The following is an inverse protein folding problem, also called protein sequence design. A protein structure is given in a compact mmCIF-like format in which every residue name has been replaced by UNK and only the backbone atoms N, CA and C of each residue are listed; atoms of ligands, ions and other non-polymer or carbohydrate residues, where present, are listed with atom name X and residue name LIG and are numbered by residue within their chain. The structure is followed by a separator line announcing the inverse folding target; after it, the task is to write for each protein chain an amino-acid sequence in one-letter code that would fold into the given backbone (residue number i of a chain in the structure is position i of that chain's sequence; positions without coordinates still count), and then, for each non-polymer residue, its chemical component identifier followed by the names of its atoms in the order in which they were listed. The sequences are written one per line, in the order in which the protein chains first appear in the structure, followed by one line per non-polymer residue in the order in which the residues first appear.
data_IF_269265460451
#
_entry.id   IF_269265460451
#
_cell.length_a   1.000
_cell.length_b   1.000
_cell.length_c   1.000
_cell.angle_alpha   90.00
_cell.angle_beta   90.00
_cell.angle_gamma   90.00
#
_symmetry.space_group_name_H-M   'P 1'
#
loop_
_entity.id
_entity.type
_entity.pdbx_description
1 polymer ?
#
# COMPACT_ATOMS: atom_id res chain seq x y z
N UNK A 1 -17.31 1.31 7.85
CA UNK A 1 -16.31 0.69 8.76
C UNK A 1 -16.33 -0.66 7.89
N UNK A 2 -14.66 -1.32 7.75
CA UNK A 2 -14.57 -2.33 7.40
C UNK A 2 -13.30 -2.95 8.38
N UNK A 3 -13.80 -4.56 8.47
CA UNK A 3 -12.93 -5.63 9.30
C UNK A 3 -12.26 -6.48 8.55
N UNK A 4 -11.58 -6.82 9.53
CA UNK A 4 -10.38 -7.89 9.00
C UNK A 4 -10.28 -8.26 7.91
N UNK A 5 -9.91 -6.92 7.41
CA UNK A 5 -9.33 -6.55 5.98
C UNK A 5 -7.82 -7.06 5.74
N UNK A 6 -6.71 -6.87 6.92
CA UNK A 6 -5.55 -6.81 6.88
C UNK A 6 -4.51 -6.17 5.44
N UNK A 7 -3.41 -6.85 5.52
CA UNK A 7 -2.51 -5.53 5.16
C UNK A 7 -3.05 -4.67 3.40
N UNK A 8 -3.92 -5.12 2.47
CA UNK A 8 -3.94 -4.56 1.88
C UNK A 8 -5.24 -3.62 1.68
N UNK A 9 -5.77 -3.45 2.64
CA UNK A 9 -6.75 -2.67 3.05
C UNK A 9 -6.74 -0.72 2.68
N UNK A 10 -5.25 -0.57 3.02
CA UNK A 10 -4.86 0.57 2.99
C UNK A 10 -5.33 0.77 1.51
N UNK A 11 -4.76 0.37 0.14
CA UNK A 11 -5.63 0.48 -1.10
C UNK A 11 -6.95 0.22 -0.88
N UNK A 12 -7.70 -0.43 -0.34
CA UNK A 12 -9.01 -0.68 -0.62
C UNK A 12 -9.82 0.43 0.45
N UNK A 13 -9.34 1.26 1.13
CA UNK A 13 -9.82 2.41 1.73
C UNK A 13 -10.13 3.58 0.56
N UNK A 14 -9.01 3.28 0.17
CA UNK A 14 -8.45 4.70 -1.31
C UNK A 14 -9.39 4.44 -2.54
N UNK A 15 -9.73 3.39 -3.07
CA UNK A 15 -10.90 2.72 -3.87
C UNK A 15 -12.41 3.47 -3.36
N UNK A 16 -12.26 2.62 -2.48
CA UNK A 16 -13.81 2.93 -2.04
C UNK A 16 -13.83 4.09 -0.90
N UNK A 17 -12.87 5.76 -1.22
CA UNK A 17 -12.73 6.64 -0.54
C UNK A 17 -13.06 7.05 -2.36
N UNK A 18 -12.42 7.23 -3.23
CA UNK A 18 -12.49 7.49 -4.51
C UNK A 18 -14.00 7.27 -5.07
N UNK A 19 -14.93 6.65 -4.92
CA UNK A 19 -16.05 6.31 -5.64
C UNK A 19 -17.44 7.13 -4.45
N UNK A 20 -17.30 7.17 -3.03
CA UNK A 20 -17.92 7.71 -2.19
C UNK A 20 -17.47 9.40 -2.53
N UNK A 21 -16.40 9.85 -3.08
CA UNK A 21 -16.09 11.08 -3.11
C UNK A 21 -16.65 11.71 -4.35
N UNK A 22 -16.50 10.97 -5.47
CA UNK A 22 -16.78 10.90 -6.90
C UNK A 22 -18.55 11.11 -6.93
N UNK A 23 -18.91 10.30 -6.16
CA UNK A 23 -20.36 9.53 -6.58
C UNK A 23 -21.39 10.63 -5.42
N UNK A 24 -20.47 11.67 -4.61
CA UNK A 24 -21.70 12.28 -3.99
C UNK A 24 -21.16 13.54 -4.13
N UNK A 25 -21.42 14.88 -4.53
CA UNK A 25 -21.13 16.02 -4.87
C UNK A 25 -20.84 16.80 -3.48
N UNK A 26 -20.49 17.24 -3.21
CA UNK A 26 -19.34 17.86 -1.76
C UNK A 26 -19.41 17.12 -0.89
N UNK A 27 -18.61 15.64 -1.05
CA UNK A 27 -18.48 14.73 0.53
C UNK A 27 -17.18 15.02 0.55
N UNK A 28 -16.91 14.72 1.91
CA UNK A 28 -15.42 14.77 2.38
C UNK A 28 -15.70 14.06 3.22
N UNK A 29 -14.71 12.55 2.58
CA UNK A 29 -14.75 11.18 3.30
C UNK A 29 -13.38 11.13 3.94
N UNK A 30 -13.52 11.65 5.43
CA UNK A 30 -12.21 10.63 6.21
C UNK A 30 -12.12 9.12 6.11
N UNK A 31 -10.92 9.07 6.37
CA UNK A 31 -10.51 7.37 5.80
C UNK A 31 -9.15 7.28 6.92
N UNK A 32 -9.68 6.59 7.37
CA UNK A 32 -9.13 6.06 9.31
C UNK A 32 -8.72 4.36 9.19
N UNK A 33 -7.01 4.49 8.95
CA UNK A 33 -6.52 2.87 9.17
C UNK A 33 -6.19 3.06 10.56
N UNK A 34 -6.00 2.01 11.31
CA UNK A 34 -5.75 2.14 12.67
C UNK A 34 -5.23 0.27 12.92
N UNK A 35 -4.46 0.32 13.29
CA UNK A 35 -3.83 -1.28 13.43
C UNK A 35 -2.81 -1.25 14.41
N UNK A 36 -3.46 -2.09 15.82
CA UNK A 36 -2.71 -2.37 17.45
C UNK A 36 -2.52 -3.98 17.05
N UNK A 37 -1.61 -4.37 17.29
CA UNK A 37 -0.44 -5.78 17.83
C UNK A 37 -0.77 -6.49 18.81
N UNK A 38 -1.89 -5.89 19.99
CA UNK A 38 -2.39 -6.69 21.07
C UNK A 38 -3.42 -7.86 20.31
N UNK A 39 -3.73 -7.93 19.42
CA UNK A 39 -4.64 -8.96 18.96
C UNK A 39 -3.51 -10.12 18.17
N UNK A 40 -2.41 -9.39 17.80
CA UNK A 40 -1.69 -10.88 17.27
C UNK A 40 -0.23 -11.31 17.51
N UNK A 41 0.03 -10.20 18.99
CA UNK A 41 1.33 -10.64 20.20
C UNK A 41 0.95 -12.14 20.57
N UNK A 42 1.97 -12.88 20.82
CA UNK A 42 2.41 -13.97 21.35
C UNK A 42 3.55 -14.24 21.55
N UNK A 43 3.86 -15.55 22.48
CA UNK A 43 4.67 -15.63 23.07
C UNK A 43 5.37 -17.05 21.60
N UNK A 44 6.95 -16.70 21.92
CA UNK A 44 7.26 -18.04 20.01
C UNK A 44 7.14 -18.85 20.61
N UNK A 45 7.44 -19.80 19.54
CA UNK A 45 7.17 -21.13 19.39
C UNK A 45 7.90 -22.03 18.42
N UNK A 46 8.57 -23.14 18.44
CA UNK A 46 9.47 -23.65 18.03
C UNK A 46 8.92 -24.44 16.56
N UNK A 47 7.41 -24.82 17.06
CA UNK A 47 7.03 -25.11 15.64
C UNK A 47 6.24 -24.42 14.59
N UNK A 48 6.41 -22.95 14.57
CA UNK A 48 5.32 -22.11 14.31
C UNK A 48 6.27 -20.82 14.12
N UNK A 49 7.47 -21.20 13.39
CA UNK A 49 8.10 -19.82 12.63
C UNK A 49 7.55 -18.56 11.85
N UNK A 50 6.64 -19.48 11.00
CA UNK A 50 5.75 -17.62 10.33
C UNK A 50 5.45 -17.37 11.50
N UNK A 51 4.79 -17.23 12.65
CA UNK A 51 4.24 -16.74 13.69
C UNK A 51 5.43 -15.98 14.23
N UNK A 52 6.51 -16.66 14.31
CA UNK A 52 7.78 -15.75 15.15
C UNK A 52 7.84 -14.30 14.03
N UNK A 53 8.22 -14.65 12.51
CA UNK A 53 7.85 -13.52 10.96
C UNK A 53 7.51 -12.15 11.80
N UNK A 54 5.88 -12.39 11.99
CA UNK A 54 5.20 -11.52 12.23
C UNK A 54 5.33 -10.99 13.65
N UNK A 55 5.74 -11.68 14.60
CA UNK A 55 6.00 -10.76 16.03
C UNK A 55 7.73 -10.23 15.88
N UNK A 56 8.52 -10.05 14.66
CA UNK A 56 9.37 -9.22 14.29
C UNK A 56 9.08 -8.39 13.29
N UNK A 57 8.19 -8.06 12.61
CA UNK A 57 7.75 -7.24 11.48
C UNK A 57 6.54 -6.56 11.65
N UNK A 58 6.03 -6.78 12.98
CA UNK A 58 3.99 -5.92 12.56
C UNK A 58 4.18 -4.81 14.16
N UNK A 59 3.67 -4.00 13.67
CA UNK A 59 3.48 -2.46 14.78
C UNK A 59 2.77 -1.96 14.28
N UNK A 60 2.88 -1.41 15.70
CA UNK A 60 1.29 -0.57 16.14
C UNK A 60 1.62 1.15 15.13
N UNK A 61 0.07 1.36 14.55
CA UNK A 61 0.20 2.24 13.80
C UNK A 61 -1.52 2.67 13.55
N UNK A 62 -1.47 3.92 12.96
CA UNK A 62 -2.59 5.14 12.32
C UNK A 62 -2.55 6.16 11.54
N UNK A 63 -2.79 6.06 10.64
CA UNK A 63 -3.09 6.76 9.36
C UNK A 63 -4.35 7.45 9.18
N UNK A 64 -4.69 8.61 8.99
CA UNK A 64 -5.84 9.09 8.38
C UNK A 64 -5.54 9.96 7.17
N UNK A 65 -6.57 10.16 6.13
CA UNK A 65 -6.86 10.87 5.06
C UNK A 65 -8.16 11.71 4.74
N UNK A 66 -8.53 12.88 4.45
CA UNK A 66 -9.53 13.44 3.85
C UNK A 66 -9.26 13.32 2.77
N UNK A 67 -10.92 12.79 1.83
CA UNK A 67 -10.65 12.36 0.41
C UNK A 67 -12.07 13.00 -0.25
N UNK A 68 -11.70 14.28 -1.19
CA UNK A 68 -13.12 14.55 -1.67
C UNK A 68 -12.47 15.07 -3.03
N UNK A 69 -13.56 14.99 -3.69
CA UNK A 69 -13.81 15.59 -5.59
C UNK A 69 -14.25 16.83 -5.82
N UNK A 70 -13.64 17.67 -6.52
CA UNK A 70 -14.16 19.56 -6.67
C UNK A 70 -13.51 19.92 -5.50
N UNK A 71 -11.94 20.25 -5.25
CA UNK A 71 -11.69 20.88 -3.87
C UNK A 71 -12.10 22.48 -4.76
N UNK A 72 -12.03 23.35 -3.06
CA UNK A 72 -12.61 24.75 -3.12
C UNK A 72 -11.31 25.57 -3.46
N UNK A 73 -11.29 26.29 -4.70
CA UNK A 73 -10.27 26.60 -4.93
C UNK A 73 -9.87 27.75 -3.58
N UNK A 74 -8.63 28.20 -3.65
CA UNK A 74 -7.73 28.62 -2.29
C UNK A 74 -8.54 28.62 -0.73
N UNK A 75 -9.21 27.02 -0.56
CA UNK A 75 -9.14 27.18 0.52
C UNK A 75 -8.62 25.08 0.92
N UNK A 76 -9.06 24.55 -0.20
CA UNK A 76 -8.62 22.96 -0.53
C UNK A 76 -7.99 22.37 -1.42
N UNK A 77 -5.95 22.12 -0.97
CA UNK A 77 -4.82 21.93 -1.59
C UNK A 77 -5.24 20.45 -1.99
N UNK A 78 -5.10 19.83 -2.79
CA UNK A 78 -4.93 18.05 -3.15
C UNK A 78 -3.40 17.98 -2.86
N UNK A 79 -3.28 16.50 -2.48
CA UNK A 79 -1.76 16.32 -2.22
C UNK A 79 -1.59 15.46 -3.30
N UNK A 80 -2.33 14.33 -3.81
CA UNK A 80 -2.74 13.14 -4.98
C UNK A 80 -4.04 13.64 -5.12
N UNK A 81 -4.49 13.03 -6.50
CA UNK A 81 -5.50 12.86 -7.55
C UNK A 81 -5.82 11.33 -7.86
N UNK A 82 -7.08 10.70 -7.59
CA UNK A 82 -7.04 9.34 -7.48
C UNK A 82 -7.61 9.21 -9.27
N UNK A 83 -6.80 8.33 -10.05
CA UNK A 83 -7.17 8.68 -11.49
C UNK A 83 -8.05 6.96 -11.30
N UNK A 84 -7.69 6.00 -11.06
CA UNK A 84 -8.03 4.38 -11.41
C UNK A 84 -7.61 3.73 -10.19
N UNK A 85 -8.48 2.30 -9.55
CA UNK A 85 -8.43 1.63 -8.55
C UNK A 85 -8.70 0.13 -9.47
N UNK A 86 -7.91 -0.70 -9.10
CA UNK A 86 -8.20 -2.62 -9.25
C UNK A 86 -7.95 -3.16 -8.27
N UNK A 87 -8.72 -4.37 -8.16
CA UNK A 87 -8.38 -5.49 -7.40
C UNK A 87 -8.35 -7.24 -7.65
N UNK A 88 -7.12 -7.60 -7.60
CA UNK A 88 -6.93 -8.96 -8.44
C UNK A 88 -6.62 -9.80 -7.65
N UNK A 89 -7.35 -11.07 -7.51
CA UNK A 89 -6.33 -12.21 -6.96
C UNK A 89 -5.60 -12.89 -7.48
N UNK A 90 -4.16 -13.03 -6.61
CA UNK A 90 -3.04 -13.73 -8.02
C UNK A 90 -3.23 -15.17 -8.30
N UNK A 91 -3.21 -16.02 -9.21
CA UNK A 91 -3.02 -17.33 -9.46
C UNK A 91 -2.32 -18.29 -8.24
N UNK A 92 -2.90 -19.23 -7.98
CA UNK A 92 -2.57 -20.53 -7.38
C UNK A 92 -1.49 -20.09 -5.80
N UNK A 93 -2.50 -18.55 -5.18
CA UNK A 93 -1.92 -18.17 -4.20
C UNK A 93 -2.45 -18.28 -2.95
N UNK A 94 -3.77 -19.90 -3.06
CA UNK A 94 -4.24 -19.96 -1.47
C UNK A 94 -3.75 -20.42 -0.55
N UNK A 95 -3.78 -19.69 0.73
CA UNK A 95 -3.47 -19.65 1.73
C UNK A 95 -1.57 -19.54 2.27
N UNK A 96 -0.95 -18.59 0.72
CA UNK A 96 -0.14 -17.84 0.95
C UNK A 96 -0.56 -16.81 2.08
N UNK A 97 -1.19 -16.34 2.28
CA UNK A 97 -1.19 -15.53 3.78
C UNK A 97 -2.68 -15.78 4.23
N UNK A 98 -3.19 -16.15 5.71
CA UNK A 98 -4.18 -16.32 6.50
C UNK A 98 -4.09 -16.40 7.80
N UNK A 99 -5.12 -15.49 8.17
CA UNK A 99 -5.52 -14.98 9.32
C UNK A 99 -6.68 -15.44 10.13
N UNK A 100 -6.67 -16.00 11.32
CA UNK A 100 -7.76 -16.66 11.83
C UNK A 100 -7.83 -16.10 13.47
N UNK A 101 -9.03 -15.34 13.49
CA UNK A 101 -9.47 -14.92 14.93
C UNK A 101 -10.13 -16.37 16.13
N UNK A 102 -9.37 -16.84 16.42
CA UNK A 102 -9.64 -17.87 17.55
C UNK A 102 -9.95 -16.89 19.26
N UNK A 103 -10.43 -18.08 20.23
CA UNK A 103 -9.88 -17.78 21.41
C UNK A 103 -8.71 -17.22 21.91
N UNK A 104 -7.64 -17.67 21.63
CA UNK A 104 -6.33 -17.18 21.78
C UNK A 104 -5.73 -15.90 20.76
N UNK A 105 -6.77 -14.86 20.43
CA UNK A 105 -6.54 -13.99 19.58
C UNK A 105 -6.45 -14.00 18.09
N UNK A 106 -5.63 -12.94 17.00
CA UNK A 106 -5.66 -13.38 16.26
C UNK A 106 -3.79 -14.16 15.51
N UNK A 107 -3.99 -15.53 15.14
CA UNK A 107 -3.39 -15.91 14.95
C UNK A 107 -3.23 -15.78 12.75
N UNK A 108 -1.76 -15.51 12.57
CA UNK A 108 -1.15 -15.71 11.37
C UNK A 108 -0.23 -16.98 10.97
N UNK A 109 -0.81 -17.19 9.43
CA UNK A 109 0.33 -18.31 8.77
C UNK A 109 0.82 -17.54 7.38
N UNK A 110 2.02 -17.55 7.37
CA UNK A 110 2.87 -17.12 6.21
C UNK A 110 3.32 -17.79 5.26
N UNK A 111 2.96 -18.10 4.32
CA UNK A 111 4.18 -19.28 3.13
C UNK A 111 5.03 -18.71 2.55
N UNK A 112 6.19 -19.51 2.43
CA UNK A 112 7.59 -19.36 2.32
C UNK A 112 8.05 -18.35 1.27
N UNK A 113 7.04 -18.79 0.40
CA UNK A 113 7.06 -18.28 -1.25
C UNK A 113 6.67 -16.83 -1.97
N UNK A 114 5.83 -16.24 -0.79
CA UNK A 114 4.81 -15.02 -0.86
C UNK A 114 5.77 -13.99 -1.41
N UNK A 115 6.79 -13.53 -1.34
CA UNK A 115 7.62 -12.13 -2.35
C UNK A 115 7.86 -13.17 -3.93
N UNK A 116 7.83 -14.58 -4.42
CA UNK A 116 7.99 -15.02 -5.33
C UNK A 116 6.63 -14.88 -6.20
N UNK A 117 5.55 -15.11 -5.27
CA UNK A 117 4.36 -14.74 -5.88
C UNK A 117 3.91 -13.63 -6.61
N UNK A 118 4.30 -12.66 -5.44
CA UNK A 118 3.71 -10.57 -5.68
C UNK A 118 4.86 -10.75 -7.17
N UNK A 119 5.88 -10.76 -7.01
CA UNK A 119 6.92 -10.40 -7.88
C UNK A 119 6.57 -11.10 -9.23
N UNK A 120 6.16 -12.02 -9.65
CA UNK A 120 5.68 -13.17 -10.69
C UNK A 120 4.42 -12.36 -11.16
N UNK A 121 3.79 -11.47 -10.56
CA UNK A 121 2.26 -11.16 -11.06
C UNK A 121 2.18 -9.63 -11.12
N UNK A 122 2.91 -9.26 -10.50
CA UNK A 122 2.83 -7.45 -10.53
C UNK A 122 2.77 -6.93 -11.68
N UNK A 123 3.46 -7.55 -12.80
CA UNK A 123 3.98 -6.57 -13.85
C UNK A 123 2.26 -6.54 -14.68
N UNK A 124 1.71 -7.57 -14.49
CA UNK A 124 0.22 -7.40 -15.17
C UNK A 124 -0.86 -6.92 -14.70
N UNK A 125 -0.55 -5.75 -13.50
CA UNK A 125 -1.28 -5.36 -12.87
C UNK A 125 -0.71 -3.91 -13.02
N UNK A 126 0.12 -3.70 -13.60
CA UNK A 126 0.92 -2.70 -13.86
C UNK A 126 0.60 -2.49 -15.08
N UNK A 127 0.43 -3.50 -16.33
CA UNK A 127 0.02 -3.08 -17.60
C UNK A 127 -1.26 -3.08 -17.45
N UNK A 128 -2.38 -3.73 -16.81
CA UNK A 128 -3.51 -3.17 -16.73
C UNK A 128 -4.55 -1.95 -16.49
N UNK A 129 -2.95 -1.49 -15.46
CA UNK A 129 -3.52 -0.14 -15.01
C UNK A 129 -3.07 1.23 -15.88
N UNK A 130 -1.87 1.09 -16.52
CA UNK A 130 -1.34 2.10 -17.33
C UNK A 130 -0.90 1.86 -18.37
N UNK A 131 -1.65 0.65 -19.23
CA UNK A 131 -2.14 0.32 -20.60
C UNK A 131 -3.08 1.78 -21.29
N UNK A 132 -4.14 2.25 -20.27
CA UNK A 132 -4.74 3.43 -20.98
C UNK A 132 -4.53 4.60 -20.94
N UNK A 133 -3.04 4.02 -20.38
CA UNK A 133 -2.25 6.00 -20.37
C UNK A 133 -1.25 6.03 -21.12
N UNK A 134 -1.07 4.81 -21.98
CA UNK A 134 0.22 4.82 -22.32
C UNK A 134 1.55 4.41 -21.89
N UNK A 135 1.74 4.42 -20.02
CA UNK A 135 2.91 4.10 -19.90
C UNK A 135 3.39 2.99 -19.52
N UNK A 136 4.63 2.57 -20.10
CA UNK A 136 5.46 1.15 -19.99
C UNK A 136 6.60 1.52 -19.36
N UNK A 137 6.84 2.83 -18.68
CA UNK A 137 8.33 2.84 -18.28
C UNK A 137 8.00 2.86 -16.55
N UNK A 138 8.14 1.74 -15.57
CA UNK A 138 7.90 1.56 -14.55
C UNK A 138 8.72 2.37 -13.78
N UNK A 139 9.93 2.86 -14.61
CA UNK A 139 10.97 3.85 -13.44
C UNK A 139 10.19 5.38 -13.84
N UNK A 140 9.84 5.60 -14.78
CA UNK A 140 8.66 7.26 -15.16
C UNK A 140 7.73 7.29 -14.23
N UNK A 141 7.27 6.55 -13.56
CA UNK A 141 6.14 6.65 -12.05
C UNK A 141 6.78 6.64 -10.60
N UNK A 142 5.59 7.10 -9.93
CA UNK A 142 6.43 7.46 -8.44
C UNK A 142 5.61 5.85 -8.11
N UNK A 143 6.78 5.31 -6.81
CA UNK A 143 6.11 4.08 -6.05
C UNK A 143 5.73 4.22 -4.40
N UNK A 144 4.55 3.64 -4.61
CA UNK A 144 4.59 3.36 -3.17
C UNK A 144 3.54 1.94 -2.97
N UNK A 145 4.81 0.67 -2.60
CA UNK A 145 4.28 -0.64 -1.86
C UNK A 145 4.07 -0.62 -0.97
N UNK A 146 2.84 -1.53 -0.33
CA UNK A 146 3.01 -1.91 1.21
C UNK A 146 4.24 -2.92 1.74
N UNK A 147 4.95 -2.30 2.70
CA UNK A 147 5.97 -2.69 3.17
C UNK A 147 5.76 -3.84 3.70
N UNK A 148 5.15 -5.40 3.16
CA UNK A 148 4.88 -6.60 3.88
C UNK A 148 6.09 -7.46 4.80
N UNK A 149 7.19 -7.11 4.04
CA UNK A 149 8.39 -7.25 4.03
C UNK A 149 9.95 -6.97 3.48
N UNK A 150 11.00 -6.79 3.91
CA UNK A 150 11.91 -6.57 2.72
C UNK A 150 12.59 -7.32 1.52
N UNK A 151 11.94 -8.64 1.82
CA UNK A 151 11.96 -9.19 0.94
C UNK A 151 11.34 -9.83 -0.39
N UNK A 152 9.96 -8.78 -0.37
CA UNK A 152 8.76 -8.70 -0.91
C UNK A 152 9.64 -7.58 -2.09
N UNK A 153 9.98 -6.10 -1.43
CA UNK A 153 10.58 -5.04 -2.21
C UNK A 153 11.75 -5.66 -2.85
N UNK A 154 12.40 -6.24 -2.07
CA UNK A 154 13.67 -6.41 -3.21
C UNK A 154 12.89 -7.12 -4.37
N UNK A 155 12.33 -8.33 -4.41
CA UNK A 155 12.22 -8.93 -5.28
C UNK A 155 11.43 -8.50 -6.49
N UNK A 156 10.39 -7.06 -5.95
CA UNK A 156 9.88 -6.38 -6.72
C UNK A 156 10.44 -5.55 -7.51
N UNK A 157 11.82 -4.71 -6.66
CA UNK A 157 12.62 -3.95 -7.83
C UNK A 157 13.69 -4.84 -8.77
N UNK A 158 13.66 -6.08 -8.43
CA UNK A 158 14.65 -6.96 -9.11
C UNK A 158 13.49 -7.25 -10.16
N UNK A 159 12.71 -7.40 -10.33
CA UNK A 159 11.66 -8.22 -11.44
C UNK A 159 11.30 -7.09 -12.69
N UNK A 160 10.98 -6.16 -11.66
CA UNK A 160 10.80 -4.59 -12.75
C UNK A 160 11.84 -4.17 -13.24
N UNK A 161 12.74 -4.26 -12.80
CA UNK A 161 14.16 -3.51 -13.03
C UNK A 161 13.98 -2.09 -12.72
N UNK A 162 13.52 -1.69 -11.25
CA UNK A 162 13.44 -0.29 -10.63
C UNK A 162 14.67 0.38 -10.16
N UNK A 163 15.25 1.49 -10.56
CA UNK A 163 16.19 2.01 -9.84
C UNK A 163 16.43 2.13 -8.67
N UNK A 164 17.93 2.11 -7.79
CA UNK A 164 18.28 2.06 -6.68
C UNK A 164 17.04 3.57 -6.65
N UNK A 165 16.37 3.47 -5.61
CA UNK A 165 15.51 4.62 -4.89
C UNK A 165 13.99 4.78 -5.13
N UNK A 166 13.79 3.81 -6.36
CA UNK A 166 12.09 3.67 -6.23
C UNK A 166 11.26 3.38 -5.15
N UNK A 167 12.17 2.59 -3.99
CA UNK A 167 11.11 2.12 -3.08
C UNK A 167 11.82 2.78 -1.93
N UNK A 168 12.27 3.96 -1.99
CA UNK A 168 12.93 4.41 -0.89
C UNK A 168 12.18 5.05 0.28
N UNK A 169 10.79 5.44 -0.09
CA UNK A 169 10.05 6.03 0.75
C UNK A 169 9.24 4.58 1.62
N UNK A 170 9.46 3.98 0.70
CA UNK A 170 8.80 2.68 1.48
C UNK A 170 9.72 2.06 2.45
N UNK A 171 11.19 1.44 2.00
CA UNK A 171 11.81 1.19 2.76
C UNK A 171 12.06 2.40 3.93
N UNK A 172 12.19 3.35 4.07
CA UNK A 172 11.77 4.34 5.21
C UNK A 172 11.20 3.82 6.08
N UNK A 173 10.01 3.85 5.50
CA UNK A 173 8.64 3.83 6.18
C UNK A 173 9.00 2.41 7.30
N UNK A 174 9.04 1.02 6.46
CA UNK A 174 9.32 -0.41 7.13
C UNK A 174 10.39 -0.13 7.95
N UNK A 175 11.26 0.65 7.87
CA UNK A 175 12.61 0.76 8.94
C UNK A 175 12.10 1.95 10.01
N UNK A 176 11.50 2.79 9.79
CA UNK A 176 10.76 3.63 11.33
C UNK A 176 9.85 3.30 11.87
N UNK A 177 9.01 2.43 11.22
CA UNK A 177 7.77 2.03 12.10
C UNK A 177 7.40 0.71 11.71
N UNK A 178 8.04 -0.31 11.02
CA UNK A 178 7.97 -1.67 10.82
C UNK A 178 6.62 -1.68 10.14
N UNK A 179 5.78 -2.93 9.93
CA UNK A 179 4.62 -3.37 8.93
C UNK A 179 3.25 -3.04 9.97
N UNK A 180 2.88 -1.62 10.00
CA UNK A 180 1.82 -1.23 10.33
C UNK A 180 0.47 -1.63 9.43
N UNK A 181 0.36 -2.69 8.84
CA UNK A 181 -0.70 -3.44 7.92
C UNK A 181 -1.58 -1.98 7.09
N UNK A 182 -2.57 -2.05 7.01
CA UNK A 182 -3.20 -0.84 6.31
C UNK A 182 -2.53 0.33 6.09
N UNK A 183 -2.32 1.13 7.02
CA UNK A 183 -1.77 2.10 7.62
C UNK A 183 -0.19 2.58 6.97
N UNK A 184 0.76 1.26 6.64
CA UNK A 184 1.54 1.71 5.88
C UNK A 184 1.77 2.26 4.56
N UNK A 185 0.71 2.64 3.84
CA UNK A 185 1.02 2.78 2.29
C UNK A 185 0.42 4.57 2.29
N UNK A 186 -0.81 4.58 3.36
CA UNK A 186 -0.96 6.45 3.67
C UNK A 186 0.37 6.95 4.20
N UNK A 187 1.21 6.11 5.57
CA UNK A 187 2.35 6.53 5.58
C UNK A 187 3.41 6.71 4.85
N UNK A 188 3.30 6.11 3.56
CA UNK A 188 4.69 6.37 2.58
C UNK A 188 4.19 7.50 1.67
N UNK A 189 2.48 7.47 1.36
CA UNK A 189 2.44 9.09 0.71
C UNK A 189 2.01 10.05 1.50
N UNK A 190 2.48 10.17 2.27
CA UNK A 190 2.77 11.41 3.93
C UNK A 190 4.69 11.44 3.53
N UNK A 191 5.04 10.77 3.09
CA UNK A 191 6.45 10.67 3.39
C UNK A 191 7.05 11.08 1.96
N UNK A 192 6.43 10.63 0.97
CA UNK A 192 6.90 10.95 -0.55
C UNK A 192 6.24 12.45 -0.47
N UNK A 193 5.31 12.53 -0.56
CA UNK A 193 4.82 14.54 -0.29
C UNK A 193 5.69 15.27 0.40
N UNK A 194 6.08 14.40 1.40
CA UNK A 194 7.06 15.66 2.61
C UNK A 194 8.23 16.05 1.66
N UNK A 195 8.83 14.50 1.54
CA UNK A 195 10.66 14.75 0.80
C UNK A 195 10.30 15.53 -0.67
N UNK A 196 9.04 15.49 -1.34
CA UNK A 196 9.11 15.79 -2.81
C UNK A 196 9.10 17.59 -3.06
N UNK A 197 8.28 18.21 -1.11
CA UNK A 197 8.33 19.77 -0.97
C UNK A 197 9.57 20.20 -0.23
N UNK A 198 10.31 19.35 0.23
CA UNK A 198 11.49 19.74 1.34
C UNK A 198 12.97 19.54 0.03
N UNK A 199 12.38 18.88 -0.56
CA UNK A 199 13.94 18.48 -1.94
C UNK A 199 13.70 19.12 -3.47
N UNK A 200 12.56 20.64 -3.09
CA UNK A 200 12.29 21.16 -4.41
C UNK A 200 11.60 20.53 -5.29
N UNK A 201 11.08 19.27 -5.56
CA UNK A 201 10.62 18.92 -6.71
C UNK A 201 9.22 19.80 -7.17
N UNK A 202 9.25 19.81 -8.54
CA UNK A 202 8.03 20.02 -9.63
C UNK A 202 6.64 19.57 -8.81
N UNK A 203 6.31 18.47 -8.02
CA UNK A 203 5.25 17.87 -8.36
C UNK A 203 5.32 17.29 -6.90
N UNK A 204 4.21 16.69 -6.26
CA UNK A 204 4.26 16.18 -4.88
C UNK A 204 4.57 13.97 -5.00
N UNK A 205 4.41 13.72 -5.90
CA UNK A 205 5.28 12.72 -6.31
C UNK A 205 6.29 12.25 -7.24
N UNK A 206 7.31 13.53 -6.30
CA UNK A 206 9.01 13.42 -6.57
C UNK A 206 9.02 13.97 -8.23
N UNK A 207 8.64 14.89 -8.54
CA UNK A 207 8.53 15.80 -10.01
C UNK A 207 7.72 14.59 -11.27
N UNK A 208 7.28 13.77 -10.75
CA UNK A 208 6.77 12.47 -11.69
C UNK A 208 5.21 12.71 -11.42
N UNK A 209 4.37 12.79 -13.14
CA UNK A 209 3.03 13.04 -13.13
C UNK A 209 2.05 12.06 -12.50
N UNK A 210 2.74 10.62 -12.43
CA UNK A 210 1.81 9.48 -12.10
C UNK A 210 2.39 8.73 -10.99
N UNK A 211 1.95 7.56 -10.89
CA UNK A 211 2.16 6.96 -9.67
C UNK A 211 1.57 5.88 -9.42
N UNK A 212 1.84 4.54 -8.59
CA UNK A 212 1.22 3.76 -8.32
C UNK A 212 1.41 3.53 -6.85
N UNK A 213 -0.07 3.41 -6.29
CA UNK A 213 0.00 2.49 -4.96
C UNK A 213 -0.28 0.72 -5.26
N UNK A 214 0.31 0.17 -4.18
CA UNK A 214 -0.11 -1.46 -4.28
C UNK A 214 -0.41 -1.49 -2.71
N UNK A 215 -1.24 -2.66 -3.04
CA UNK A 215 -1.52 -3.04 -1.24
C UNK A 215 -1.61 -4.68 -1.53
N UNK A 216 -0.87 -5.47 -0.76
CA UNK A 216 -0.98 -7.01 -0.62
C UNK A 216 -1.25 -7.52 0.60
N UNK A 217 -2.39 -8.46 0.23
CA UNK A 217 -3.04 -9.26 1.54
C UNK A 217 -2.84 -11.19 1.34
N UNK A 218 -3.30 -11.74 2.45
CA UNK A 218 -3.96 -13.13 2.17
C UNK A 218 -4.91 -13.17 1.36
N UNK A 219 -4.83 -14.37 0.72
CA UNK A 219 -5.28 -14.74 -0.64
C UNK A 219 -4.61 -15.17 -1.39
N UNK A 220 -3.92 -14.88 -2.42
CA UNK A 220 -2.73 -13.32 -2.30
C UNK A 220 -4.01 -12.60 -3.09
N UNK A 221 -3.99 -11.06 -2.57
CA UNK A 221 -4.94 -10.23 -3.14
C UNK A 221 -4.14 -9.01 -3.85
N UNK A 222 -3.89 -8.49 -4.21
CA UNK A 222 -3.14 -7.23 -4.84
C UNK A 222 -4.35 -6.18 -5.33
N UNK A 223 -4.32 -4.82 -4.49
CA UNK A 223 -4.74 -4.07 -4.71
C UNK A 223 -3.99 -3.08 -5.58
N UNK A 224 -4.57 -2.04 -6.33
CA UNK A 224 -3.97 -1.28 -7.38
C UNK A 224 -4.63 0.16 -7.88
N UNK A 225 -3.82 0.98 -7.32
CA UNK A 225 -4.27 2.52 -6.96
C UNK A 225 -3.25 3.21 -8.20
N UNK A 226 -3.85 3.81 -9.24
CA UNK A 226 -3.20 4.81 -9.94
C UNK A 226 -3.62 6.45 -9.49
N UNK A 227 -2.18 6.94 -9.61
CA UNK A 227 -2.27 8.13 -8.75
C UNK A 227 -1.77 9.24 -10.21
N UNK A 228 -2.26 10.35 -9.32
CA UNK A 228 -1.78 11.66 -9.96
C UNK A 228 -1.58 12.56 -9.29
N UNK A 229 0.45 13.07 -9.44
CA UNK A 229 0.46 13.78 -8.16
C UNK A 229 0.16 15.28 -8.75
N UNK A 230 0.63 16.46 -7.77
CA UNK A 230 -0.15 17.44 -7.78
C UNK A 230 1.17 18.78 -7.92
N UNK A 231 1.16 19.74 -8.75
CA UNK A 231 2.21 20.95 -8.20
C UNK A 231 2.58 21.06 -6.71
N UNK A 232 3.50 21.23 -6.02
CA UNK A 232 4.29 21.56 -5.24
C UNK A 232 4.18 23.18 -4.51
#
# INVERSE_FOLDING_TARGET
MMYQQGWFAGGTVIRLAKDLAENNKGARVLVVCLEITAVTFRGPSDTHLDSMVGQALFGDGTAALIVGSNPLPGVEKPLFELDSAAQTLLPNSKGAIDGHLHEAGLTFHLLKDDPGLISKNIEKSLIEAFQPLGISNWNSIFWIAHPGGPAILDQVELKLGLKPKKLWATKKVLSDYENMSSACVLLILDEIRKASVKEGFSSTGEGLDWGVLFGFRPGLTVETVVLHSVST
#
